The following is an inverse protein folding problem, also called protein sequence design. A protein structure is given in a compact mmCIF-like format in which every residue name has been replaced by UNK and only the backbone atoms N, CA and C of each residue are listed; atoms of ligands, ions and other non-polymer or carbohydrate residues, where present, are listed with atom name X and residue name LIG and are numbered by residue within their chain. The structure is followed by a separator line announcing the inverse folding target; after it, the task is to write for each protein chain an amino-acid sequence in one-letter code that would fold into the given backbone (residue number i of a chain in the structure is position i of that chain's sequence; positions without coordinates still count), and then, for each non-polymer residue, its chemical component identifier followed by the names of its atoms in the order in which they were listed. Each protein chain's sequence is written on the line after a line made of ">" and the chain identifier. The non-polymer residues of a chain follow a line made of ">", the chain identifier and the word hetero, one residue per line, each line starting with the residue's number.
data_IF_381910157223
#
_entry.id   IF_381910157223
#
_cell.length_a   1.000
_cell.length_b   1.000
_cell.length_c   1.000
_cell.angle_alpha   90.00
_cell.angle_beta   90.00
_cell.angle_gamma   90.00
#
_symmetry.space_group_name_H-M   'P 1'
#
loop_
_entity.id
_entity.type
_entity.pdbx_description
1 polymer ?
#
# COMPACT_ATOMS: atom_id res chain seq x y z
N UNK A 1 -50.50 -41.44 -45.30
CA UNK A 1 -49.18 -40.86 -45.41
C UNK A 1 -48.84 -40.34 -44.28
N UNK A 2 -48.52 -41.29 -43.13
CA UNK A 2 -48.33 -40.33 -41.61
C UNK A 2 -47.05 -39.10 -41.82
N UNK A 3 -47.61 -38.39 -41.16
CA UNK A 3 -46.74 -37.38 -41.15
C UNK A 3 -46.06 -37.38 -40.14
N UNK A 4 -44.66 -37.44 -39.62
CA UNK A 4 -43.77 -37.60 -38.66
C UNK A 4 -43.26 -35.86 -38.46
N UNK A 5 -44.12 -35.07 -37.42
CA UNK A 5 -43.95 -34.18 -36.64
C UNK A 5 -42.58 -34.41 -35.74
N UNK A 6 -41.56 -33.75 -36.61
CA UNK A 6 -39.87 -33.57 -35.30
C UNK A 6 -40.49 -32.42 -34.60
N UNK A 7 -40.89 -32.83 -33.44
CA UNK A 7 -40.32 -31.84 -32.02
C UNK A 7 -39.25 -31.79 -32.18
N UNK A 8 -38.25 -30.48 -32.20
CA UNK A 8 -37.20 -29.76 -32.29
C UNK A 8 -36.99 -29.25 -30.61
N UNK A 9 -36.27 -30.13 -29.34
CA UNK A 9 -35.68 -30.14 -27.74
C UNK A 9 -35.17 -28.83 -28.16
N UNK A 10 -35.00 -27.70 -28.29
CA UNK A 10 -34.19 -26.90 -27.51
C UNK A 10 -33.70 -26.83 -26.55
N UNK A 11 -32.83 -27.42 -26.06
CA UNK A 11 -31.96 -27.36 -24.80
C UNK A 11 -31.17 -26.24 -24.73
N UNK A 12 -31.59 -24.97 -24.31
CA UNK A 12 -30.80 -23.99 -23.92
C UNK A 12 -29.95 -24.21 -22.84
N UNK A 13 -28.45 -24.70 -22.97
CA UNK A 13 -27.74 -25.01 -22.11
C UNK A 13 -27.41 -23.42 -21.41
N UNK A 14 -28.12 -23.14 -20.68
CA UNK A 14 -27.26 -21.89 -19.97
C UNK A 14 -26.04 -21.76 -19.61
N UNK A 15 -24.90 -21.57 -19.92
CA UNK A 15 -23.94 -21.70 -19.37
C UNK A 15 -23.60 -20.35 -18.55
N UNK A 16 -23.90 -20.70 -17.61
CA UNK A 16 -23.65 -19.79 -15.95
C UNK A 16 -22.14 -20.07 -16.71
N UNK A 17 -21.95 -18.31 -16.94
CA UNK A 17 -20.68 -17.97 -16.65
C UNK A 17 -20.67 -17.58 -15.13
N UNK A 18 -20.11 -18.45 -14.16
CA UNK A 18 -20.02 -17.94 -13.03
C UNK A 18 -18.86 -16.97 -13.00
N UNK A 19 -19.02 -15.73 -12.92
CA UNK A 19 -17.89 -14.68 -13.13
C UNK A 19 -17.24 -14.85 -11.51
N UNK A 20 -16.20 -15.65 -11.77
CA UNK A 20 -15.31 -16.05 -10.52
C UNK A 20 -14.78 -14.71 -10.39
N UNK A 21 -15.27 -13.63 -9.52
CA UNK A 21 -14.53 -12.73 -9.11
C UNK A 21 -13.47 -12.32 -8.01
N UNK A 22 -11.91 -11.76 -8.53
CA UNK A 22 -11.05 -11.78 -7.27
C UNK A 22 -11.58 -11.43 -6.11
N UNK A 23 -10.89 -11.71 -5.24
CA UNK A 23 -10.91 -11.64 -4.05
C UNK A 23 -9.61 -11.07 -2.97
N UNK A 24 -8.93 -9.77 -2.75
CA UNK A 24 -8.19 -9.87 -1.82
C UNK A 24 -8.08 -8.16 -1.11
N UNK A 25 -7.16 -8.24 -0.55
CA UNK A 25 -7.11 -6.80 -0.01
C UNK A 25 -5.54 -6.87 1.13
N UNK A 26 -5.04 -5.79 1.50
CA UNK A 26 -3.96 -5.64 2.02
C UNK A 26 -4.32 -5.33 3.79
N UNK A 27 -3.50 -6.49 3.93
CA UNK A 27 -3.31 -7.33 5.50
C UNK A 27 -2.70 -6.55 6.22
N UNK A 28 -1.55 -5.80 5.88
CA UNK A 28 -0.22 -5.42 6.75
C UNK A 28 0.35 -4.38 5.63
N UNK A 29 0.21 -3.08 5.99
CA UNK A 29 -0.59 -2.59 7.08
C UNK A 29 -2.01 -2.32 6.78
N UNK A 30 -2.42 -3.05 8.22
CA UNK A 30 -3.79 -2.82 8.28
C UNK A 30 -5.12 -2.01 7.25
N UNK A 31 -5.14 -2.09 6.25
CA UNK A 31 -6.66 -1.66 5.70
C UNK A 31 -8.28 -1.10 6.36
N UNK A 32 -8.40 -0.10 6.08
CA UNK A 32 -9.74 0.20 6.73
C UNK A 32 -10.51 -0.67 6.72
N UNK A 33 -11.02 -1.58 5.67
CA UNK A 33 -11.67 -3.12 5.41
C UNK A 33 -11.30 -3.61 6.44
N UNK A 34 -10.02 -3.76 6.73
CA UNK A 34 -9.89 -5.29 7.79
C UNK A 34 -10.05 -4.38 9.26
N UNK A 35 -9.68 -3.03 9.57
CA UNK A 35 -9.92 -2.49 11.03
C UNK A 35 -11.14 -2.43 11.10
N UNK A 36 -11.91 -2.29 10.00
CA UNK A 36 -13.64 -2.39 10.16
C UNK A 36 -14.10 -3.83 10.51
N UNK A 37 -13.59 -4.75 9.73
CA UNK A 37 -13.78 -6.23 9.88
C UNK A 37 -13.50 -6.48 11.75
N UNK A 38 -12.01 -6.46 11.60
CA UNK A 38 -11.53 -6.61 13.04
C UNK A 38 -12.53 -6.02 14.10
N UNK A 39 -13.07 -4.57 14.45
CA UNK A 39 -13.69 -3.98 14.93
C UNK A 39 -15.23 -4.31 14.96
N UNK A 40 -15.76 -5.61 14.28
CA UNK A 40 -17.09 -6.04 14.06
C UNK A 40 -17.93 -5.13 13.60
N UNK A 41 -17.64 -3.77 12.76
CA UNK A 41 -18.33 -2.24 12.40
C UNK A 41 -19.33 -2.45 10.71
N UNK A 42 -19.63 -3.52 10.88
CA UNK A 42 -20.30 -4.30 10.06
C UNK A 42 -19.79 -4.72 8.18
N UNK A 43 -18.24 -5.05 8.31
CA UNK A 43 -17.76 -5.36 7.40
C UNK A 43 -17.97 -6.88 7.15
N UNK A 44 -18.43 -7.26 6.03
CA UNK A 44 -18.09 -8.92 6.04
C UNK A 44 -17.69 -8.99 4.52
N UNK A 45 -17.93 -8.17 3.80
CA UNK A 45 -16.59 -8.88 2.84
C UNK A 45 -15.15 -8.08 2.73
N UNK A 46 -14.46 -7.47 3.81
CA UNK A 46 -13.00 -7.17 3.11
C UNK A 46 -12.27 -7.03 2.15
N UNK A 47 -12.40 -8.42 1.35
CA UNK A 47 -11.92 -8.65 0.07
C UNK A 47 -12.41 -7.95 -1.55
N UNK A 48 -13.59 -7.64 -0.93
CA UNK A 48 -14.59 -7.35 -2.36
C UNK A 48 -14.34 -5.62 -2.58
N UNK A 49 -12.98 -4.85 -2.11
CA UNK A 49 -13.06 -3.72 -2.48
C UNK A 49 -12.85 -3.32 -3.99
N UNK A 50 -13.46 -3.87 -5.03
CA UNK A 50 -13.17 -3.53 -6.12
C UNK A 50 -14.12 -2.32 -7.09
N UNK A 51 -14.75 -1.76 -6.44
CA UNK A 51 -15.75 -0.54 -6.48
C UNK A 51 -16.89 -0.82 -7.61
N UNK A 52 -17.68 -2.09 -7.22
CA UNK A 52 -18.72 -2.89 -7.53
C UNK A 52 -18.55 -3.51 -8.95
N UNK A 53 -16.86 -3.99 -8.89
CA UNK A 53 -16.93 -5.03 -10.27
C UNK A 53 -16.50 -4.11 -11.45
N UNK A 54 -16.17 -4.78 -12.15
CA UNK A 54 -14.95 -4.36 -13.59
C UNK A 54 -16.73 -3.95 -14.62
N UNK A 55 -17.33 -4.31 -15.11
CA UNK A 55 -18.20 -4.17 -15.54
C UNK A 55 -18.77 -2.64 -15.30
N UNK A 56 -19.23 -2.38 -14.25
CA UNK A 56 -19.69 -1.34 -13.31
C UNK A 56 -18.63 -0.27 -13.43
N UNK A 57 -17.52 -0.42 -12.84
CA UNK A 57 -16.47 0.26 -13.07
C UNK A 57 -16.07 0.58 -14.81
N UNK A 58 -16.16 -0.11 -15.84
CA UNK A 58 -16.24 0.21 -17.46
C UNK A 58 -17.02 1.07 -17.48
N UNK A 59 -18.31 0.85 -17.14
CA UNK A 59 -19.41 1.93 -17.86
C UNK A 59 -19.06 3.26 -17.26
N UNK A 60 -18.72 3.64 -15.65
CA UNK A 60 -18.40 4.69 -15.16
C UNK A 60 -17.26 5.66 -15.91
N UNK A 61 -16.46 4.40 -16.09
CA UNK A 61 -15.35 5.18 -16.55
C UNK A 61 -15.31 5.56 -17.82
N UNK A 62 -16.59 5.23 -18.60
CA UNK A 62 -17.04 5.71 -20.36
C UNK A 62 -15.70 4.57 -21.21
N UNK A 63 -15.31 3.53 -20.52
CA UNK A 63 -14.33 2.62 -20.89
C UNK A 63 -13.01 2.97 -21.17
N UNK A 64 -12.83 4.07 -20.15
CA UNK A 64 -11.16 4.27 -20.09
C UNK A 64 -10.50 3.09 -18.99
N UNK A 65 -9.38 2.69 -19.22
CA UNK A 65 -9.13 1.16 -18.38
C UNK A 65 -7.12 2.12 -18.55
N UNK A 66 -6.72 2.17 -16.67
CA UNK A 66 -6.91 1.67 -15.94
C UNK A 66 -7.89 2.84 -15.41
N UNK A 67 -8.55 2.22 -14.04
CA UNK A 67 -9.46 2.85 -13.63
C UNK A 67 -9.20 4.19 -12.90
N UNK A 68 -7.79 4.16 -12.68
CA UNK A 68 -6.99 5.34 -11.51
C UNK A 68 -6.87 6.60 -13.03
N UNK A 69 -7.25 6.27 -14.22
CA UNK A 69 -7.16 7.47 -15.29
C UNK A 69 -8.77 8.04 -15.43
N UNK A 70 -9.81 7.45 -14.58
CA UNK A 70 -11.07 8.05 -14.52
C UNK A 70 -11.27 7.67 -13.14
N UNK A 71 -10.90 8.87 -12.53
CA UNK A 71 -10.85 8.56 -11.33
C UNK A 71 -12.18 9.01 -10.54
N UNK A 72 -13.40 8.76 -11.21
CA UNK A 72 -14.46 8.85 -10.67
C UNK A 72 -15.61 7.82 -11.13
N UNK A 73 -15.06 6.85 -11.67
CA UNK A 73 -15.34 5.42 -11.76
C UNK A 73 -14.90 4.14 -10.64
N UNK A 74 -14.59 4.58 -9.84
CA UNK A 74 -14.34 3.90 -8.24
C UNK A 74 -13.69 5.28 -7.14
N UNK A 75 -14.39 4.15 -5.91
CA UNK A 75 -13.62 5.56 -5.00
C UNK A 75 -11.99 4.89 -4.47
N UNK A 76 -11.33 5.99 -4.26
CA UNK A 76 -9.83 6.00 -4.21
C UNK A 76 -9.67 4.85 -3.01
N UNK A 77 -11.06 4.23 -1.79
CA UNK A 77 -10.20 2.97 -0.96
C UNK A 77 -11.30 2.16 -1.19
N UNK A 78 -12.02 1.70 -2.80
CA UNK A 78 -12.27 0.44 -3.13
C UNK A 78 -14.11 0.85 -3.44
N UNK A 79 -14.95 1.97 -2.44
CA UNK A 79 -15.88 2.02 -2.65
C UNK A 79 -16.21 2.11 -4.50
N UNK A 80 -17.88 1.74 -4.62
CA UNK A 80 -18.65 0.71 -3.55
C UNK A 80 -18.02 -0.42 -3.47
N UNK A 81 -18.25 -1.21 -2.57
CA UNK A 81 -17.53 -2.56 -2.88
C UNK A 81 -18.60 -3.71 -3.12
N UNK A 82 -18.49 -4.66 -3.53
CA UNK A 82 -19.43 -6.23 -4.31
C UNK A 82 -20.19 -6.09 -3.71
N UNK A 83 -21.72 -5.88 -4.19
CA UNK A 83 -23.16 -5.92 -4.40
C UNK A 83 -23.44 -5.19 -3.29
N UNK A 84 -22.88 -3.90 -2.81
CA UNK A 84 -23.34 -2.45 -2.00
C UNK A 84 -24.01 -1.61 -2.94
N UNK A 85 -24.74 -0.90 -2.34
CA UNK A 85 -25.90 0.12 -3.40
C UNK A 85 -25.63 1.21 -2.77
N UNK A 86 -25.83 2.44 -3.23
CA UNK A 86 -25.53 2.86 -4.33
C UNK A 86 -24.30 2.20 -5.18
N UNK A 87 -24.53 1.73 -6.65
CA UNK A 87 -22.92 1.36 -7.28
C UNK A 87 -21.97 2.86 -7.52
N UNK A 88 -23.02 4.19 -7.64
CA UNK A 88 -22.35 5.01 -7.53
C UNK A 88 -22.05 6.31 -6.88
N UNK A 89 -21.38 5.72 -5.42
CA UNK A 89 -21.56 6.07 -3.91
C UNK A 89 -20.78 7.87 -4.36
N UNK A 90 -21.58 8.87 -3.85
CA UNK A 90 -20.84 9.83 -3.59
C UNK A 90 -19.67 9.94 -2.96
N UNK A 91 -18.62 10.59 -2.48
CA UNK A 91 -17.62 10.77 -1.65
C UNK A 91 -17.99 10.45 0.09
N UNK A 92 -18.89 11.21 -0.06
CA UNK A 92 -19.17 11.09 1.89
C UNK A 92 -20.46 9.82 1.51
N UNK A 93 -20.97 9.31 0.92
CA UNK A 93 -21.14 7.85 0.89
C UNK A 93 -20.68 6.72 1.03
N UNK A 94 -19.05 6.88 0.56
CA UNK A 94 -17.85 5.66 0.56
C UNK A 94 -17.69 5.63 1.98
N UNK A 95 -17.69 4.40 2.03
CA UNK A 95 -17.88 3.35 3.29
C UNK A 95 -16.48 3.66 3.75
N UNK A 96 -15.30 3.57 3.18
CA UNK A 96 -13.71 4.03 3.29
C UNK A 96 -13.31 5.23 3.49
N UNK A 97 -13.90 6.35 3.03
CA UNK A 97 -13.78 7.91 3.13
C UNK A 97 -14.43 8.34 4.42
N UNK A 98 -15.40 7.81 4.91
CA UNK A 98 -16.04 7.56 6.53
C UNK A 98 -15.37 7.27 7.38
N UNK A 99 -15.10 5.96 6.91
CA UNK A 99 -14.39 4.57 8.07
C UNK A 99 -12.79 5.21 8.14
N UNK A 100 -12.15 6.08 8.52
CA UNK A 100 -10.81 6.62 8.95
C UNK A 100 -10.31 6.08 10.03
N UNK A 101 -9.21 5.44 10.12
CA UNK A 101 -8.41 4.87 11.84
C UNK A 101 -7.32 5.60 11.81
N UNK A 102 -7.13 6.16 13.39
CA UNK A 102 -5.51 5.91 13.46
C UNK A 102 -4.53 5.65 12.77
N UNK A 103 -3.37 5.88 12.98
CA UNK A 103 -2.10 5.50 12.02
C UNK A 103 -2.02 4.31 12.59
N UNK A 104 -1.86 2.88 12.10
CA UNK A 104 -1.94 1.62 12.34
C UNK A 104 -0.70 1.31 12.54
N UNK A 105 0.56 1.63 12.13
CA UNK A 105 2.11 1.62 11.85
C UNK A 105 2.61 3.08 11.27
N UNK A 106 3.76 2.97 11.89
CA UNK A 106 4.38 4.04 11.77
C UNK A 106 5.98 3.72 11.01
N UNK A 107 6.28 4.33 10.35
CA UNK A 107 7.56 4.21 9.24
C UNK A 107 8.87 5.24 9.57
N UNK A 108 9.84 5.21 8.59
CA UNK A 108 10.77 5.78 8.67
C UNK A 108 10.89 6.27 7.12
N UNK A 109 11.16 7.60 6.49
CA UNK A 109 11.82 7.82 5.12
C UNK A 109 13.00 7.41 4.75
N UNK A 110 12.74 6.67 3.70
CA UNK A 110 13.88 5.69 2.98
C UNK A 110 13.94 4.52 3.52
N UNK A 111 12.93 3.80 4.68
CA UNK A 111 13.51 2.63 4.96
C UNK A 111 12.54 1.77 4.41
N UNK A 112 13.36 0.19 4.04
CA UNK A 112 12.31 -0.61 3.27
C UNK A 112 11.48 -1.28 4.10
N UNK A 113 10.58 -1.67 3.85
CA UNK A 113 9.20 -2.35 4.53
C UNK A 113 8.75 -3.29 4.29
N UNK A 114 8.07 -4.19 4.83
CA UNK A 114 7.23 -5.38 3.88
C UNK A 114 5.83 -4.80 4.18
N UNK A 115 4.94 -5.11 3.28
CA UNK A 115 3.88 -5.20 3.05
C UNK A 115 3.30 -6.84 2.92
N UNK A 116 2.06 -6.85 3.49
CA UNK A 116 1.38 -8.14 3.50
C UNK A 116 0.04 -8.10 2.65
N UNK A 117 -0.46 -8.91 1.57
CA UNK A 117 -1.50 -8.93 0.38
C UNK A 117 -2.31 -9.93 0.68
N UNK A 118 -3.03 -10.29 1.33
CA UNK A 118 -4.20 -11.94 1.82
C UNK A 118 -5.02 -11.55 0.31
N UNK A 119 -4.62 -13.35 -0.47
CA UNK A 119 -5.55 -12.86 -1.46
C UNK A 119 -6.02 -14.73 -1.54
N UNK A 120 -7.18 -14.21 -2.18
CA UNK A 120 -8.49 -15.75 -1.97
C UNK A 120 -8.64 -16.16 -3.16
N UNK A 121 -8.94 -15.35 -3.94
CA UNK A 121 -9.53 -15.40 -5.24
C UNK A 121 -7.87 -14.96 -6.41
N UNK A 122 -7.58 -16.18 -6.65
CA UNK A 122 -6.19 -15.37 -7.62
C UNK A 122 -6.33 -15.35 -8.67
N UNK A 123 -6.29 -13.89 -9.39
CA UNK A 123 -6.23 -13.30 -11.11
C UNK A 123 -5.16 -12.99 -11.64
N UNK A 124 -3.97 -13.16 -11.03
CA UNK A 124 -2.68 -12.70 -11.16
C UNK A 124 -2.48 -10.99 -11.80
N UNK A 125 -1.86 -10.52 -13.06
CA UNK A 125 -1.52 -9.26 -12.46
C UNK A 125 -0.74 -8.80 -12.32
N UNK A 126 -0.75 -7.36 -11.52
CA UNK A 126 0.19 -7.34 -10.52
C UNK A 126 -0.56 -5.65 -9.48
N UNK A 127 0.22 -5.74 -7.93
CA UNK A 127 -0.13 -4.93 -7.05
C UNK A 127 0.96 -3.81 -7.38
N UNK A 128 0.55 -2.43 -6.96
CA UNK A 128 1.05 -1.30 -6.88
C UNK A 128 0.90 -0.19 -5.75
N UNK A 129 1.49 0.48 -4.45
CA UNK A 129 1.13 1.34 -3.40
C UNK A 129 2.10 2.07 -3.54
N UNK A 130 0.77 3.56 -3.19
CA UNK A 130 0.81 4.69 -3.28
C UNK A 130 0.58 5.59 -1.83
N UNK A 131 1.24 6.61 -1.96
CA UNK A 131 1.24 7.01 -0.37
C UNK A 131 1.20 8.56 -0.86
N UNK A 132 0.00 9.18 -0.12
CA UNK A 132 -0.26 10.16 0.21
C UNK A 132 -0.02 10.78 1.48
N UNK A 133 0.63 12.45 1.40
CA UNK A 133 0.99 12.86 3.20
C UNK A 133 0.01 13.21 4.01
N UNK A 134 -0.92 13.23 3.52
CA UNK A 134 -2.40 13.64 3.97
C UNK A 134 -3.15 12.48 4.43
N UNK A 135 -4.05 12.56 5.43
CA UNK A 135 -5.13 11.94 5.79
C UNK A 135 -6.21 11.92 4.32
N UNK A 136 -6.80 11.40 3.83
CA UNK A 136 -7.46 11.37 3.05
C UNK A 136 -9.09 10.34 3.12
N UNK A 137 -9.67 11.43 3.41
CA UNK A 137 -11.21 11.11 3.87
C UNK A 137 -12.41 11.65 3.80
N UNK A 138 -13.96 11.92 4.11
CA UNK A 138 -15.16 12.79 3.47
C UNK A 138 -14.70 13.99 3.11
N UNK A 139 -13.43 14.97 3.78
CA UNK A 139 -12.99 16.15 3.16
C UNK A 139 -12.68 15.79 1.67
N UNK A 140 -11.83 15.47 1.19
CA UNK A 140 -10.95 15.01 0.32
C UNK A 140 -11.47 14.74 -1.10
N UNK A 141 -11.47 15.71 -2.10
CA UNK A 141 -12.13 15.31 -3.50
C UNK A 141 -11.07 13.90 -3.42
N UNK A 142 -12.07 13.24 -4.82
CA UNK A 142 -11.43 12.05 -5.62
C UNK A 142 -9.92 12.69 -6.21
N UNK A 143 -10.27 13.62 -7.17
CA UNK A 143 -8.92 14.23 -7.96
C UNK A 143 -8.17 14.42 -6.97
N UNK A 144 -8.61 15.23 -5.86
CA UNK A 144 -6.97 15.48 -4.80
C UNK A 144 -6.35 14.23 -4.03
N UNK A 145 -7.36 13.48 -4.09
CA UNK A 145 -6.49 12.14 -3.04
C UNK A 145 -6.16 11.71 -3.95
N UNK A 146 -6.43 11.26 -5.20
CA UNK A 146 -5.93 10.66 -6.40
C UNK A 146 -4.52 11.47 -6.69
N UNK A 147 -4.36 12.74 -7.36
CA UNK A 147 -2.91 13.40 -7.14
C UNK A 147 -2.43 13.67 -6.05
N UNK A 148 -2.52 13.39 -4.70
CA UNK A 148 -1.66 13.11 -3.59
C UNK A 148 -1.33 12.00 -3.89
N UNK A 149 -2.29 10.82 -4.07
CA UNK A 149 -1.39 9.48 -4.24
C UNK A 149 -0.17 9.05 -5.47
N UNK A 150 -0.30 10.00 -6.19
CA UNK A 150 -0.04 9.85 -7.02
C UNK A 150 1.59 10.96 -7.28
N UNK A 151 1.61 11.49 -6.06
CA UNK A 151 2.84 12.08 -5.77
C UNK A 151 4.11 11.07 -5.25
N UNK A 152 3.52 10.22 -4.72
CA UNK A 152 4.91 9.24 -4.23
C UNK A 152 4.08 7.42 -4.52
N UNK A 153 4.21 7.25 -6.03
CA UNK A 153 4.12 5.92 -6.18
C UNK A 153 4.96 5.02 -5.69
N UNK A 154 5.01 3.85 -4.82
CA UNK A 154 6.20 3.06 -4.30
C UNK A 154 6.89 2.51 -5.11
N UNK A 155 8.57 2.18 -4.85
CA UNK A 155 9.11 1.44 -5.84
C UNK A 155 9.35 0.02 -5.07
N UNK A 156 9.39 -1.02 -5.26
CA UNK A 156 9.41 -1.72 -4.94
C UNK A 156 11.33 -1.93 -4.11
N UNK A 157 11.51 -2.84 -3.18
CA UNK A 157 13.16 -2.88 -2.74
C UNK A 157 13.51 -4.01 -3.78
N UNK A 158 14.78 -3.90 -3.68
CA UNK A 158 15.76 -4.64 -4.86
C UNK A 158 15.55 -5.81 -3.83
N UNK A 159 15.42 -7.06 -4.48
CA UNK A 159 15.53 -7.98 -4.10
C UNK A 159 16.82 -8.89 -3.72
N UNK A 160 17.82 -8.24 -4.53
CA UNK A 160 19.40 -8.89 -4.46
C UNK A 160 20.16 -8.25 -3.64
N UNK A 161 19.61 -6.95 -3.27
CA UNK A 161 19.85 -6.45 -2.03
C UNK A 161 18.99 -6.82 -0.71
N UNK A 162 18.12 -7.12 -0.63
CA UNK A 162 16.96 -7.09 0.52
C UNK A 162 17.50 -8.63 0.95
N UNK A 163 17.80 -9.75 0.11
CA UNK A 163 17.87 -11.14 0.30
C UNK A 163 19.19 -11.52 -0.32
N UNK A 164 20.12 -11.13 -1.25
CA UNK A 164 21.40 -11.41 -1.30
C UNK A 164 21.64 -13.08 -1.81
N UNK A 165 20.09 -13.88 -2.23
CA UNK A 165 20.33 -15.13 -2.18
C UNK A 165 19.26 -15.68 -2.87
N UNK A 166 18.74 -14.35 -3.88
CA UNK A 166 17.50 -14.99 -4.57
C UNK A 166 17.85 -16.10 -5.88
N UNK A 167 16.95 -17.01 -6.28
CA UNK A 167 17.44 -18.09 -7.43
C UNK A 167 16.40 -17.60 -8.16
N UNK A 168 16.51 -18.06 -9.65
CA UNK A 168 15.23 -18.11 -10.52
C UNK A 168 14.21 -19.74 -10.36
N UNK A 169 12.72 -19.04 -10.59
CA UNK A 169 12.47 -19.80 -9.38
C UNK A 169 12.08 -19.86 -8.06
N UNK A 170 12.50 -19.02 -7.13
CA UNK A 170 12.27 -19.20 -6.09
C UNK A 170 11.15 -18.92 -5.25
N UNK A 171 11.21 -20.08 -3.82
CA UNK A 171 9.69 -20.28 -3.64
C UNK A 171 9.62 -18.92 -3.23
N UNK A 172 10.25 -17.95 -2.79
CA UNK A 172 9.71 -16.47 -2.24
C UNK A 172 9.56 -15.63 -3.54
N UNK A 173 8.01 -15.49 -3.42
CA UNK A 173 7.20 -14.39 -4.88
C UNK A 173 8.19 -13.45 -4.54
N UNK A 174 8.14 -12.61 -3.84
CA UNK A 174 9.04 -11.45 -3.29
C UNK A 174 10.76 -11.45 -4.35
N UNK A 175 11.02 -12.58 -4.43
CA UNK A 175 12.56 -12.74 -4.98
C UNK A 175 12.69 -12.77 -6.88
N UNK A 176 11.20 -12.01 -7.29
CA UNK A 176 11.03 -12.06 -8.75
C UNK A 176 11.59 -10.95 -9.18
N UNK A 177 12.60 -10.81 -10.50
CA UNK A 177 13.20 -9.99 -10.61
C UNK A 177 12.53 -8.74 -11.00
N UNK A 178 12.80 -7.36 -10.91
CA UNK A 178 12.78 -6.20 -11.14
C UNK A 178 12.13 -5.76 -12.46
N UNK A 179 10.78 -5.21 -12.60
CA UNK A 179 10.33 -4.75 -13.91
C UNK A 179 10.98 -3.47 -14.05
N UNK A 180 12.14 -3.08 -15.27
CA UNK A 180 13.01 -2.30 -15.16
C UNK A 180 12.12 -1.06 -15.82
N UNK A 181 10.97 -1.14 -16.73
CA UNK A 181 10.04 -0.02 -17.30
C UNK A 181 9.16 0.41 -15.83
N UNK A 182 9.00 -0.61 -14.86
CA UNK A 182 7.94 -0.49 -14.50
C UNK A 182 8.27 -0.66 -12.35
N UNK A 183 8.95 0.10 -11.93
CA UNK A 183 9.65 0.00 -10.47
C UNK A 183 8.80 -0.36 -9.51
N UNK A 184 7.67 0.08 -9.54
CA UNK A 184 6.43 0.26 -8.61
C UNK A 184 5.29 -1.25 -8.61
N UNK A 185 5.70 -2.11 -9.65
CA UNK A 185 4.78 -3.44 -9.92
C UNK A 185 5.57 -4.52 -9.43
N UNK A 186 4.57 -5.21 -8.69
CA UNK A 186 4.74 -6.22 -7.91
C UNK A 186 3.83 -7.34 -8.36
N UNK A 187 4.51 -7.82 -9.92
CA UNK A 187 3.63 -9.06 -10.08
C UNK A 187 3.03 -10.15 -9.73
N UNK A 188 1.99 -10.47 -9.67
CA UNK A 188 1.09 -11.34 -8.52
C UNK A 188 2.03 -13.08 -8.91
N UNK A 189 2.86 -13.45 -8.11
CA UNK A 189 3.44 -14.80 -8.64
C UNK A 189 2.78 -15.79 -8.65
N UNK A 190 2.64 -17.06 -9.01
CA UNK A 190 1.93 -18.29 -8.54
C UNK A 190 1.45 -18.81 -7.52
N UNK A 191 0.08 -19.48 -7.41
CA UNK A 191 -0.80 -19.74 -6.27
C UNK A 191 0.43 -20.29 -5.10
N UNK A 192 1.59 -21.72 -5.72
CA UNK A 192 2.36 -22.08 -4.99
C UNK A 192 3.30 -21.40 -4.27
N UNK A 193 3.23 -19.97 -4.57
CA UNK A 193 4.16 -19.20 -3.64
C UNK A 193 3.50 -18.20 -2.41
N UNK A 194 2.11 -18.39 -2.11
CA UNK A 194 1.43 -17.99 -0.99
C UNK A 194 1.64 -19.02 -0.06
N UNK A 195 1.72 -18.03 0.89
CA UNK A 195 1.93 -18.74 2.26
C UNK A 195 0.43 -19.23 3.20
N UNK A 196 -0.13 -20.04 3.47
CA UNK A 196 -1.16 -20.25 4.16
C UNK A 196 -1.22 -20.54 5.07
N UNK A 197 -2.28 -20.55 6.19
CA UNK A 197 -2.34 -20.45 7.46
C UNK A 197 -3.74 -20.84 8.11
N UNK A 198 -3.73 -21.72 8.76
CA UNK A 198 -5.01 -22.57 9.59
C UNK A 198 -5.39 -20.86 10.43
N UNK A 199 -6.52 -20.61 10.54
CA UNK A 199 -7.06 -19.50 11.34
C UNK A 199 -8.54 -18.49 11.00
N UNK A 200 -8.21 -17.42 11.41
CA UNK A 200 -9.53 -16.65 10.83
C UNK A 200 -9.61 -16.13 9.01
N UNK A 201 -8.83 -16.84 8.75
CA UNK A 201 -8.65 -16.20 7.26
C UNK A 201 -8.23 -17.44 6.46
N UNK A 202 -8.78 -18.98 6.93
CA UNK A 202 -8.68 -20.07 5.90
C UNK A 202 -9.38 -20.21 4.90
N UNK A 203 -8.45 -21.14 4.03
CA UNK A 203 -8.37 -20.74 2.46
C UNK A 203 -8.39 -19.63 1.86
N UNK A 204 -7.32 -18.63 2.50
CA UNK A 204 -6.98 -17.33 1.97
C UNK A 204 -4.85 -17.85 2.14
N UNK A 205 -4.96 -17.04 0.85
CA UNK A 205 -3.10 -17.09 0.71
C UNK A 205 -2.72 -15.91 0.66
N UNK A 206 -1.39 -15.60 1.47
CA UNK A 206 -0.66 -14.52 1.52
C UNK A 206 0.73 -14.33 1.05
N UNK A 207 0.29 -13.12 0.58
CA UNK A 207 2.34 -12.83 -0.20
C UNK A 207 2.95 -11.28 0.50
N UNK A 208 4.16 -11.80 0.26
CA UNK A 208 5.07 -10.70 1.62
C UNK A 208 5.27 -10.19 0.12
N UNK A 209 5.87 -8.48 0.26
CA UNK A 209 6.48 -8.11 -1.09
C UNK A 209 7.09 -6.72 -0.14
N UNK A 210 8.60 -6.32 -0.31
CA UNK A 210 9.01 -5.27 0.08
C UNK A 210 8.78 -4.16 -0.62
N UNK A 211 8.68 -2.89 -0.53
CA UNK A 211 8.66 -1.58 -0.50
C UNK A 211 9.82 -0.44 -0.21
N UNK A 212 10.59 0.79 -0.95
CA UNK A 212 10.87 1.60 0.09
C UNK A 212 9.82 2.48 0.31
N UNK A 213 10.18 3.11 1.03
CA UNK A 213 9.44 4.96 1.55
C UNK A 213 10.16 5.93 1.37
N UNK A 214 9.51 6.80 0.39
CA UNK A 214 10.58 7.77 -0.18
C UNK A 214 10.88 8.82 0.96
N UNK A 215 12.54 8.67 0.78
CA UNK A 215 12.97 9.87 2.00
C UNK A 215 12.24 10.53 2.42
N UNK A 216 12.21 11.48 1.07
CA UNK A 216 11.76 12.90 1.74
C UNK A 216 9.83 13.16 1.95
N UNK A 217 9.50 11.94 2.44
CA UNK A 217 8.12 11.63 3.24
C UNK A 217 7.94 11.46 4.29
N UNK A 218 7.28 12.60 5.11
CA UNK A 218 7.05 12.41 6.65
C UNK A 218 5.47 13.42 6.87
N UNK A 219 5.19 12.78 7.71
CA UNK A 219 3.47 12.90 8.15
C UNK A 219 2.80 11.89 9.22
N UNK A 220 2.60 12.74 9.91
CA UNK A 220 2.10 11.89 11.49
C UNK A 220 0.51 11.37 10.89
N UNK A 221 -0.45 11.76 9.74
CA UNK A 221 -1.53 10.60 9.33
C UNK A 221 -1.22 11.03 8.03
N UNK A 222 -0.77 9.79 7.46
CA UNK A 222 -0.82 9.41 5.86
C UNK A 222 -1.53 8.48 5.38
N UNK A 223 -2.20 8.40 3.89
CA UNK A 223 -2.86 7.18 3.59
C UNK A 223 -2.12 6.69 2.75
N UNK A 224 -1.78 4.82 2.89
CA UNK A 224 -1.14 4.47 1.97
C UNK A 224 -2.06 3.48 1.47
N UNK A 225 -1.99 3.81 0.20
CA UNK A 225 -3.41 2.85 -1.19
C UNK A 225 -2.64 1.39 -1.84
N UNK A 226 -3.62 0.71 -1.32
CA UNK A 226 -3.11 -0.78 -2.73
C UNK A 226 -3.92 -0.31 -3.21
N UNK A 227 -2.89 -0.82 -4.41
CA UNK A 227 -3.77 -1.19 -5.79
C UNK A 227 -3.89 -2.57 -6.67
N UNK A 228 -4.43 -3.32 -7.23
CA UNK A 228 -4.61 -4.53 -7.54
C UNK A 228 -5.25 -4.08 -8.97
N UNK A 229 -4.13 -4.29 -10.40
CA UNK A 229 -4.79 -4.72 -11.46
C UNK A 229 -5.09 -6.21 -11.60
N UNK A 230 -6.00 -6.83 -11.74
CA UNK A 230 -6.05 -8.12 -12.34
C UNK A 230 -5.56 -8.59 -13.30
N UNK A 231 -5.02 -9.77 -13.75
CA UNK A 231 -4.17 -10.24 -14.92
C UNK A 231 -5.29 -11.16 -15.94
N UNK A 232 -6.48 -11.49 -15.86
CA UNK A 232 -6.85 -12.78 -16.54
C UNK A 232 -7.47 -12.94 -17.56
N UNK A 233 -8.20 -11.37 -17.05
CA UNK A 233 -9.28 -11.23 -18.85
C UNK A 233 -8.56 -10.10 -19.89
N UNK A 234 -7.42 -9.66 -19.35
CA UNK A 234 -6.56 -8.43 -20.23
C UNK A 234 -5.26 -7.88 -20.10
N UNK A 235 -4.68 -7.64 -20.37
CA UNK A 235 -3.02 -7.05 -20.46
C UNK A 235 -3.28 -5.31 -20.36
N UNK A 236 -2.51 -4.86 -18.46
CA UNK A 236 -2.68 -3.54 -18.48
C UNK A 236 -1.97 -2.66 -19.44
N UNK A 237 -1.12 -3.23 -20.12
CA UNK A 237 -0.44 -2.06 -21.07
C UNK A 237 0.21 -3.30 -22.21
N UNK A 238 1.19 -3.38 -22.62
CA UNK A 238 2.17 -3.62 -23.77
C UNK A 238 3.18 -3.93 -23.03
N UNK A 239 3.67 -3.35 -21.85
CA UNK A 239 4.94 -3.57 -21.20
C UNK A 239 5.17 -5.60 -20.23
N UNK A 240 3.67 -5.52 -20.21
CA UNK A 240 2.91 -6.63 -19.62
C UNK A 240 4.13 -8.15 -19.92
N UNK A 241 3.86 -8.02 -21.48
CA UNK A 241 4.49 -8.95 -22.39
C UNK A 241 6.21 -8.59 -22.75
N UNK A 242 6.95 -7.24 -22.57
CA UNK A 242 7.99 -7.33 -22.35
C UNK A 242 8.40 -7.94 -21.14
N UNK A 243 8.19 -7.81 -20.17
CA UNK A 243 8.60 -7.86 -18.68
C UNK A 243 8.15 -9.48 -18.66
N UNK A 244 7.58 -10.16 -19.05
CA UNK A 244 6.88 -11.83 -18.97
C UNK A 244 8.47 -12.22 -19.38
N UNK A 245 8.40 -11.90 -21.14
CA UNK A 245 9.68 -12.26 -22.11
C UNK A 245 11.04 -12.33 -21.49
N UNK A 246 10.97 -10.90 -20.57
CA UNK A 246 12.79 -10.74 -20.16
C UNK A 246 13.25 -11.86 -19.12
N UNK A 247 11.83 -12.40 -18.31
CA UNK A 247 12.15 -13.07 -17.27
C UNK A 247 12.26 -14.79 -17.66
N UNK A 248 11.29 -14.92 -18.43
CA UNK A 248 11.43 -15.94 -19.42
C UNK A 248 12.99 -16.42 -19.63
N UNK A 249 13.48 -15.28 -20.71
CA UNK A 249 15.08 -15.27 -20.85
C UNK A 249 15.80 -15.65 -19.50
N UNK A 250 15.49 -14.83 -18.68
CA UNK A 250 16.49 -15.39 -17.64
C UNK A 250 16.20 -16.71 -16.74
N UNK A 251 15.58 -17.54 -17.49
CA UNK A 251 15.16 -19.27 -17.12
C UNK A 251 13.82 -19.02 -15.90
N UNK A 252 13.30 -18.16 -15.83
CA UNK A 252 11.89 -18.15 -15.08
C UNK A 252 10.61 -18.82 -15.47
N UNK A 253 9.87 -19.38 -15.13
CA UNK A 253 8.48 -19.89 -15.72
C UNK A 253 7.56 -19.39 -16.04
N UNK A 254 8.05 -18.04 -16.57
CA UNK A 254 7.32 -17.02 -16.79
C UNK A 254 5.86 -17.18 -17.09
N UNK A 255 5.93 -18.91 -18.09
CA UNK A 255 4.24 -19.42 -17.85
C UNK A 255 3.34 -19.97 -16.67
N UNK A 256 3.75 -19.86 -15.45
CA UNK A 256 3.19 -20.21 -14.39
C UNK A 256 2.84 -18.56 -13.78
N UNK A 257 3.35 -17.22 -14.00
CA UNK A 257 2.84 -16.16 -13.84
C UNK A 257 1.94 -15.52 -14.40
N UNK A 258 2.12 -15.28 -15.88
CA UNK A 258 1.10 -14.94 -16.82
C UNK A 258 1.53 -15.35 -17.81
N UNK A 259 0.62 -16.87 -18.54
CA UNK A 259 0.27 -17.70 -19.58
C UNK A 259 -0.49 -16.44 -20.33
N UNK A 260 -1.44 -15.64 -19.72
CA UNK A 260 -2.33 -15.00 -20.60
C UNK A 260 -1.30 -13.94 -21.61
N UNK A 261 -0.38 -13.37 -20.91
CA UNK A 261 0.48 -12.28 -21.43
C UNK A 261 1.03 -12.79 -22.49
N UNK A 262 1.65 -13.73 -21.97
CA UNK A 262 2.56 -14.57 -23.12
C UNK A 262 2.09 -15.27 -24.43
N UNK A 263 0.56 -15.64 -24.70
CA UNK A 263 -0.53 -16.48 -25.45
C UNK A 263 -1.52 -15.11 -26.20
N UNK A 264 -1.29 -13.95 -25.81
CA UNK A 264 -2.08 -13.09 -26.03
C UNK A 264 -1.33 -12.22 -25.71
N UNK A 265 -0.59 -11.47 -26.88
CA UNK A 265 0.47 -10.34 -26.48
C UNK A 265 -0.20 -8.87 -26.89
N UNK A 266 -1.31 -9.12 -27.71
CA UNK A 266 -2.13 -7.92 -28.34
C UNK A 266 -3.56 -7.68 -27.14
N UNK A 267 -3.61 -8.68 -26.28
CA UNK A 267 -5.01 -8.13 -25.81
C UNK A 267 -4.53 -7.50 -24.70
N UNK A 268 -4.82 -6.22 -24.75
CA UNK A 268 -4.93 -4.94 -23.63
C UNK A 268 -6.49 -5.06 -23.53
N UNK A 269 -6.32 -4.32 -22.14
CA UNK A 269 -7.58 -4.07 -21.58
C UNK A 269 -8.25 -3.00 -22.01
N UNK A 270 -9.78 -3.12 -22.49
CA UNK A 270 -10.27 -2.12 -23.24
C UNK A 270 -11.77 -2.03 -22.88
N UNK A 271 -12.65 -0.97 -23.12
CA UNK A 271 -13.63 -0.79 -23.17
C UNK A 271 -14.76 -2.43 -23.47
N UNK A 272 -14.15 -3.35 -23.77
CA UNK A 272 -14.82 -4.42 -24.56
C UNK A 272 -14.19 -5.39 -23.39
N UNK A 273 -13.03 -5.33 -23.14
CA UNK A 273 -12.64 -6.05 -22.31
C UNK A 273 -12.20 -5.78 -21.12
N UNK A 274 -12.08 -5.38 -19.86
CA UNK A 274 -12.15 -4.28 -19.07
C UNK A 274 -11.51 -5.53 -17.68
N UNK A 275 -10.45 -4.90 -17.46
CA UNK A 275 -9.07 -5.78 -15.76
C UNK A 275 -10.08 -5.49 -14.98
N UNK A 276 -10.10 -6.36 -14.11
CA UNK A 276 -10.73 -6.04 -12.43
C UNK A 276 -9.37 -5.65 -11.68
N UNK A 277 -10.00 -4.21 -11.03
CA UNK A 277 -9.09 -3.75 -10.03
C UNK A 277 -9.77 -3.64 -8.89
N UNK A 278 -8.52 -3.67 -7.42
CA UNK A 278 -9.15 -3.76 -6.20
C UNK A 278 -7.92 -2.76 -5.88
N UNK A 279 -8.69 -1.68 -4.81
CA UNK A 279 -8.14 -0.62 -3.91
C UNK A 279 -8.38 -0.85 -2.58
N UNK A 280 -7.44 -1.05 -1.45
CA UNK A 280 -7.74 -0.93 -0.17
C UNK A 280 -6.77 0.58 0.28
N UNK A 281 -7.51 1.34 1.20
CA UNK A 281 -6.32 2.47 2.24
C UNK A 281 -5.69 1.66 3.29
N UNK A 282 -4.73 2.52 4.08
CA UNK A 282 -4.17 2.05 5.07
C UNK A 282 -4.04 3.64 5.73
N UNK A 283 -4.18 3.65 6.87
CA UNK A 283 -3.70 4.72 7.33
C UNK A 283 -2.68 4.55 8.20
N UNK A 284 -1.47 4.74 7.75
CA UNK A 284 -0.22 5.41 8.47
C UNK A 284 0.37 6.61 8.68
N UNK A 285 1.60 6.36 10.13
CA UNK A 285 2.32 7.73 10.03
C UNK A 285 3.88 7.42 9.05
N UNK A 286 4.64 8.39 9.22
CA UNK A 286 5.77 8.57 9.22
C UNK A 286 6.45 8.91 9.38
N UNK A 287 7.76 9.46 9.73
CA UNK A 287 8.62 9.98 10.54
C UNK A 287 9.73 10.02 9.49
N UNK A 288 10.14 11.56 9.47
CA UNK A 288 11.44 12.06 8.65
C UNK A 288 12.62 10.94 9.06
N UNK A 289 13.24 10.05 7.91
CA UNK A 289 14.60 10.02 7.76
C UNK A 289 15.81 10.38 8.14
N UNK A 290 15.88 11.87 8.26
CA UNK A 290 16.85 12.89 8.86
C UNK A 290 17.40 12.55 10.07
N UNK A 291 18.38 11.76 10.75
CA UNK A 291 18.68 11.73 11.68
C UNK A 291 18.82 13.51 12.16
N UNK A 292 18.42 13.48 13.24
CA UNK A 292 18.73 14.99 14.11
C UNK A 292 20.28 14.93 14.19
N UNK A 293 21.18 15.90 13.74
CA UNK A 293 22.28 15.68 14.74
C UNK A 293 21.97 15.76 15.98
N UNK A 294 22.74 15.48 16.51
CA UNK A 294 22.98 15.43 18.03
C UNK A 294 22.49 17.01 18.28
N UNK A 295 21.88 17.51 19.51
CA UNK A 295 22.16 18.84 19.98
C UNK A 295 23.15 19.19 20.16
N UNK A 296 24.00 20.25 19.65
CA UNK A 296 25.56 20.63 19.33
C UNK A 296 25.59 20.86 20.96
N UNK A 297 26.37 20.34 22.30
CA UNK A 297 26.51 20.64 23.53
C UNK A 297 26.28 22.23 23.62
N UNK A 298 25.63 22.58 24.30
CA UNK A 298 25.73 24.22 25.07
C UNK A 298 26.70 24.40 25.26
N UNK A 299 27.16 25.60 25.31
CA UNK A 299 28.65 26.48 25.54
C UNK A 299 28.57 26.04 27.11
N UNK A 300 29.49 25.51 27.99
CA UNK A 300 29.52 25.49 29.37
C UNK A 300 29.63 26.75 29.62
N UNK A 301 28.17 26.73 30.65
CA UNK A 301 27.68 28.61 31.50
C UNK A 301 28.91 28.79 32.68
N UNK A 302 29.19 30.08 32.60
CA UNK A 302 30.28 30.59 33.47
C UNK A 302 30.10 29.85 35.01
N UNK A 303 30.92 29.47 35.23
CA UNK A 303 30.58 28.88 36.83
C UNK A 303 30.92 30.60 37.59
N UNK A 304 29.73 30.68 38.18
CA UNK A 304 29.74 31.24 39.31
C UNK A 304 30.28 31.44 40.39
N UNK A 305 31.22 32.76 40.91
CA UNK A 305 32.50 32.37 42.09
C UNK A 305 31.41 32.33 43.53
N UNK A 306 31.50 30.61 44.18
CA UNK A 306 31.58 30.20 45.57
C UNK A 306 31.10 31.60 45.99
N UNK A 307 30.45 31.94 47.01
CA UNK A 307 30.38 33.17 48.49
C UNK A 307 31.42 32.43 49.54
N UNK A 308 32.46 33.67 49.23
CA UNK A 308 33.06 33.59 50.91
C UNK A 308 32.66 33.25 52.30
N UNK A 309 32.79 32.17 53.26
CA UNK A 309 32.51 32.34 54.43
C UNK A 309 32.79 33.54 55.11
N UNK A 310 31.76 33.98 56.11
CA UNK A 310 31.96 34.91 56.83
C UNK A 310 33.20 34.66 58.20
N UNK A 311 33.89 35.44 58.68
CA UNK A 311 34.49 35.36 59.69
C UNK A 311 34.54 34.87 61.36
N UNK A 312 34.91 34.17 62.01
CA UNK A 312 35.27 33.79 63.22
C UNK A 312 34.99 35.11 63.98
N UNK A 313 33.87 35.37 65.09
CA UNK A 313 33.97 36.09 65.99
C UNK A 313 34.71 35.15 67.36
N UNK A 314 35.86 35.77 67.77
CA UNK A 314 36.58 35.40 69.07
C UNK A 314 38.36 36.01 69.36
N UNK A 315 38.60 37.09 69.71
CA UNK A 315 38.49 37.23 71.66
C UNK A 315 39.64 36.90 72.00
N UNK A 316 40.17 38.50 72.18
CA UNK A 316 41.17 38.49 72.90
C UNK A 316 43.16 39.25 72.36
N UNK A 317 43.10 40.18 73.57
CA UNK A 317 44.12 40.24 73.69
C UNK A 317 45.08 41.60 72.96
N UNK A 318 44.99 42.60 73.97
CA UNK A 318 46.01 43.53 74.04
C UNK A 318 46.90 44.22 73.04
N UNK A 319 47.18 45.48 72.84
CA UNK A 319 47.70 46.52 72.74
C UNK A 319 49.10 46.46 72.10
N UNK A 320 49.58 47.11 70.93
CA UNK A 320 50.94 47.36 70.90
C UNK A 320 50.53 49.05 70.23
N UNK A 321 51.01 50.07 70.73
CA UNK A 321 50.88 51.27 70.02
C UNK A 321 52.29 51.88 69.14
N UNK A 322 52.15 52.86 68.44
CA UNK A 322 53.38 53.60 67.60
C UNK A 322 53.41 53.08 66.08
N UNK A 323 54.18 54.41 65.71
CA UNK A 323 53.76 55.70 65.02
C UNK A 323 53.67 56.23 63.75
N UNK A 324 52.93 56.92 63.41
CA UNK A 324 52.96 57.73 61.59
C UNK A 324 53.97 58.88 61.69
N UNK A 325 54.79 58.86 61.10
CA UNK A 325 55.83 59.97 61.30
C UNK A 325 55.14 61.00 60.11
N UNK A 326 54.66 62.16 60.06
CA UNK A 326 54.64 63.36 59.76
C UNK A 326 53.55 63.32 59.00
N UNK A 327 52.62 63.72 58.79
CA UNK A 327 51.54 64.59 57.62
C UNK A 327 52.68 65.44 56.93
N UNK A 328 52.80 65.80 56.22
CA UNK A 328 52.61 66.70 54.80
C UNK A 328 52.81 65.72 53.34
#
# INVERSE_FOLDING_TARGET
>A
SFRMRWFILVTTLSTLIDDVEAHAFLLEPRSRNIVRKMNNAGEYCPYCGQGGGPGNVASRAGGVYPSELAINSHGLCGDPFQSVTPLDPTVDQETYMQFTTEPQTAYTGGEVVEFIIAVHTHHKGHFEFRLCEQKIDTSTSREVGQACLNEHVLHRADPSVEYGDCVTNDVRGDCQPLDPNHPERWHVPPPDHMVTTNGDFSGTGFYFMRYKIPASVSCTHCTLQWYWAAGNACMYDVDYSTYFQMIAAEGWNSGAWSDFALSNPDKLCTSLSYGEEFWNCADVAVQSGDKTPPPTPAPPSPSTPMPTPAPPVSGSGFCCWWPTSGDI
#
